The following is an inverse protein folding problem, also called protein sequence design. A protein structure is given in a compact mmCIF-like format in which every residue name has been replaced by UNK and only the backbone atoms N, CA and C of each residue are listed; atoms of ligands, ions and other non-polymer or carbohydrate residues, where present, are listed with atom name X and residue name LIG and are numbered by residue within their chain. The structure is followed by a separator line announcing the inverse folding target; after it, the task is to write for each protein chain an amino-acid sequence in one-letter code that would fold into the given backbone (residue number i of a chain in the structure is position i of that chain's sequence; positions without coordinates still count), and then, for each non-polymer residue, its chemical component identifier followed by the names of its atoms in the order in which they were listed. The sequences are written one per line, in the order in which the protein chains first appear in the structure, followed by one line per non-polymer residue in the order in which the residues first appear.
data_IF_113838459258
#
_entry.id   IF_113838459258
#
_cell.length_a   1.000
_cell.length_b   1.000
_cell.length_c   1.000
_cell.angle_alpha   90.00
_cell.angle_beta   90.00
_cell.angle_gamma   90.00
#
_symmetry.space_group_name_H-M   'P 1'
#
loop_
_entity.id
_entity.type
_entity.pdbx_description
1 polymer ?
#
# COMPACT_ATOMS: atom_id res chain seq x y z
N UNK A 1 -1.09 8.79 -3.84
CA UNK A 1 0.00 8.42 -3.22
C UNK A 1 -0.02 7.16 -2.43
N UNK A 2 -0.74 6.23 -2.09
CA UNK A 2 -0.45 5.17 -1.25
C UNK A 2 -0.61 4.02 -3.25
N UNK A 3 -0.72 4.44 -3.88
CA UNK A 3 -0.32 3.46 -5.18
C UNK A 3 1.39 3.52 -5.48
N UNK A 4 1.84 4.66 -5.14
CA UNK A 4 3.20 5.18 -5.61
C UNK A 4 3.88 4.82 -4.11
N UNK A 5 3.36 4.88 -3.10
CA UNK A 5 4.77 4.51 -1.92
C UNK A 5 4.38 3.46 -1.03
N UNK A 6 3.03 2.85 -1.77
CA UNK A 6 2.96 1.35 -1.09
C UNK A 6 2.76 0.38 -2.28
N UNK A 7 3.65 0.99 -3.35
CA UNK A 7 3.12 0.21 -4.57
C UNK A 7 2.63 -0.90 -4.70
N UNK A 8 1.48 -1.13 -4.94
CA UNK A 8 0.79 -2.11 -4.84
C UNK A 8 2.03 -3.46 -5.45
N UNK A 9 2.75 -3.23 -6.23
CA UNK A 9 3.61 -4.54 -6.65
C UNK A 9 4.93 -4.79 -5.55
N UNK A 10 4.69 -4.02 -3.78
CA UNK A 10 5.92 -4.60 -2.90
C UNK A 10 4.75 -5.21 -2.25
N UNK A 11 3.08 -5.34 -2.04
CA UNK A 11 2.35 -5.63 -1.39
C UNK A 11 1.66 -7.44 -2.03
N UNK A 12 2.74 -7.69 -3.18
CA UNK A 12 2.56 -8.82 -4.42
C UNK A 12 3.51 -9.73 -3.92
N UNK A 13 3.31 -11.05 -3.87
CA UNK A 13 3.65 -12.24 -3.26
C UNK A 13 4.71 -12.61 -4.84
N UNK A 14 3.72 -12.35 -6.02
CA UNK A 14 4.69 -12.76 -7.04
C UNK A 14 6.16 -11.52 -7.48
N UNK A 15 6.28 -10.84 -6.79
CA UNK A 15 7.31 -9.74 -7.33
C UNK A 15 8.47 -10.30 -6.38
N UNK A 16 8.24 -11.09 -5.40
CA UNK A 16 8.93 -12.27 -4.66
C UNK A 16 10.14 -12.55 -5.44
N UNK A 17 9.47 -13.19 -6.47
CA UNK A 17 10.47 -14.02 -7.27
C UNK A 17 11.57 -13.91 -8.37
N UNK A 18 11.65 -12.40 -8.23
CA UNK A 18 13.09 -11.12 -8.54
C UNK A 18 14.27 -11.64 -7.86
N UNK A 19 15.04 -12.25 -8.45
CA UNK A 19 16.19 -12.29 -7.67
C UNK A 19 17.30 -11.56 -6.96
N UNK A 20 16.87 -10.51 -7.21
CA UNK A 20 17.45 -8.83 -6.28
C UNK A 20 16.39 -8.87 -5.03
N UNK A 21 15.38 -9.66 -4.80
CA UNK A 21 14.56 -9.22 -3.81
C UNK A 21 14.50 -8.86 -2.31
N UNK A 22 14.16 -7.39 -2.24
CA UNK A 22 14.13 -6.86 -1.11
C UNK A 22 12.57 -7.04 -0.65
N UNK A 23 11.98 -8.14 -1.32
CA UNK A 23 10.15 -8.19 -0.97
C UNK A 23 9.76 -7.98 0.40
N UNK A 24 8.55 -7.44 0.32
CA UNK A 24 7.79 -7.22 1.82
C UNK A 24 7.10 -8.62 2.36
N UNK A 25 7.30 -9.87 1.64
CA UNK A 25 7.08 -11.20 2.15
C UNK A 25 8.19 -11.31 3.32
N UNK A 26 9.66 -11.18 3.24
CA UNK A 26 10.06 -11.70 4.28
C UNK A 26 9.94 -10.63 5.67
N UNK A 27 9.25 -9.67 5.46
CA UNK A 27 8.64 -8.38 6.80
C UNK A 27 7.44 -9.16 7.14
N UNK A 28 6.51 -9.97 6.81
CA UNK A 28 5.84 -10.55 7.50
C UNK A 28 5.80 -11.23 8.97
N UNK A 29 5.13 -10.22 9.58
CA UNK A 29 5.01 -9.96 10.85
C UNK A 29 6.09 -9.22 11.74
N UNK A 30 6.58 -8.12 10.74
CA UNK A 30 7.31 -7.28 11.23
C UNK A 30 6.73 -5.46 10.86
N UNK A 31 6.83 -4.53 11.65
CA UNK A 31 6.79 -3.11 11.69
C UNK A 31 7.58 -2.87 10.65
N UNK A 32 6.49 -2.34 9.45
CA UNK A 32 6.99 -1.44 7.96
C UNK A 32 6.57 -0.17 7.82
N UNK A 33 5.64 0.11 8.69
CA UNK A 33 4.82 1.71 8.81
C UNK A 33 4.87 2.35 10.50
N UNK A 34 4.09 3.44 10.51
CA UNK A 34 3.70 3.70 11.82
C UNK A 34 2.53 2.88 12.83
N UNK A 35 3.21 2.59 13.45
CA UNK A 35 1.73 2.09 14.32
C UNK A 35 0.44 2.83 14.61
N UNK A 36 0.02 3.95 14.09
CA UNK A 36 -1.19 4.76 13.48
C UNK A 36 -1.54 4.24 12.74
N UNK A 37 -0.78 3.43 11.22
CA UNK A 37 -1.32 3.00 9.83
C UNK A 37 -1.67 1.79 10.03
N UNK A 38 -3.29 1.41 9.41
CA UNK A 38 -3.45 0.11 9.18
C UNK A 38 -3.81 0.50 7.25
N UNK A 39 -3.53 -1.03 7.11
CA UNK A 39 -4.45 -1.00 5.82
C UNK A 39 -5.00 -2.08 5.46
N UNK A 40 -6.12 -1.84 4.44
CA UNK A 40 -7.00 -3.19 4.57
C UNK A 40 -7.17 -2.66 2.63
N UNK A 41 -7.32 -3.95 2.61
CA UNK A 41 -7.51 -4.52 0.93
C UNK A 41 -9.27 -4.97 1.35
N UNK A 42 -10.06 -4.28 0.19
CA UNK A 42 -11.54 -4.77 0.11
C UNK A 42 -11.93 -5.22 -1.28
N UNK A 43 -12.69 -6.46 -1.17
CA UNK A 43 -12.50 -6.85 -2.83
C UNK A 43 -14.15 -6.64 -2.95
N UNK A 44 -15.22 -6.33 -1.68
CA UNK A 44 -16.56 -6.23 -2.17
C UNK A 44 -17.08 -4.84 -1.63
N UNK A 45 -16.44 -3.94 -1.40
CA UNK A 45 -16.64 -2.41 -1.16
C UNK A 45 -16.67 -1.72 -1.99
N UNK A 46 -18.09 -1.37 -3.11
CA UNK A 46 -18.40 -0.73 -3.89
C UNK A 46 -18.99 0.82 -4.20
N UNK A 47 -18.81 1.57 -2.81
CA UNK A 47 -18.52 2.60 -2.82
C UNK A 47 -17.94 3.55 -1.15
N UNK A 48 -17.47 4.25 -1.35
CA UNK A 48 -16.92 5.38 -0.67
C UNK A 48 -17.38 6.63 -0.58
N UNK A 49 -18.16 7.19 1.02
CA UNK A 49 -18.62 8.47 0.99
C UNK A 49 -19.43 8.92 -0.11
N UNK A 50 -20.61 8.24 -0.52
CA UNK A 50 -21.32 8.82 -1.89
C UNK A 50 -20.62 8.58 -3.37
N UNK A 51 -19.18 8.03 -3.23
CA UNK A 51 -18.86 8.07 -4.71
C UNK A 51 -18.17 6.55 -4.59
N UNK A 52 -18.71 5.91 -5.93
CA UNK A 52 -18.84 4.50 -6.35
C UNK A 52 -17.22 4.36 -6.96
N UNK A 53 -16.99 2.98 -6.25
CA UNK A 53 -15.77 2.95 -6.62
C UNK A 53 -15.78 1.35 -7.13
N UNK A 54 -14.38 1.07 -8.36
CA UNK A 54 -14.11 0.17 -9.35
C UNK A 54 -13.51 -1.31 -9.13
N UNK A 55 -13.26 -0.82 -7.97
CA UNK A 55 -12.52 -2.19 -6.97
C UNK A 55 -12.85 -3.23 -6.91
N UNK A 56 -14.41 -2.98 -6.65
CA UNK A 56 -14.86 -4.36 -6.18
C UNK A 56 -15.49 -5.40 -6.90
N UNK A 57 -15.27 -6.32 -6.66
CA UNK A 57 -15.32 -7.86 -7.17
C UNK A 57 -15.97 -9.11 -6.45
N UNK A 58 -16.73 -10.00 -6.90
CA UNK A 58 -17.15 -11.41 -5.98
C UNK A 58 -16.14 -12.88 -6.65
N UNK A 59 -15.19 -13.06 -7.29
CA UNK A 59 -14.61 -13.75 -7.70
C UNK A 59 -13.12 -12.94 -8.92
N UNK A 60 -11.96 -13.51 -8.67
CA UNK A 60 -10.99 -13.28 -9.19
C UNK A 60 -10.77 -13.52 -10.56
N UNK A 61 -10.01 -13.18 -11.35
CA UNK A 61 -9.20 -13.90 -12.70
C UNK A 61 -8.99 -15.15 -12.51
N UNK A 62 -8.44 -15.77 -11.52
CA UNK A 62 -8.11 -16.98 -11.53
C UNK A 62 -9.58 -18.22 -10.81
N UNK A 63 -10.86 -17.50 -10.51
CA UNK A 63 -11.76 -18.15 -10.07
C UNK A 63 -12.06 -18.54 -8.63
N UNK A 64 -11.38 -17.37 -7.69
CA UNK A 64 -11.31 -17.74 -6.47
C UNK A 64 -11.66 -16.64 -6.15
N UNK A 65 -12.95 -16.91 -5.13
CA UNK A 65 -13.66 -16.11 -3.94
C UNK A 65 -12.98 -15.37 -3.15
N UNK A 66 -12.54 -13.75 -3.14
CA UNK A 66 -11.40 -13.15 -1.90
C UNK A 66 -12.31 -13.27 -0.54
N UNK A 67 -12.14 -12.93 0.31
CA UNK A 67 -12.72 -11.97 1.73
C UNK A 67 -12.63 -10.90 1.30
N UNK A 68 -13.92 -10.24 1.73
CA UNK A 68 -15.06 -9.43 1.57
C UNK A 68 -14.01 -8.33 2.18
N UNK A 69 -13.09 -8.65 3.26
CA UNK A 69 -11.80 -7.72 3.86
C UNK A 69 -11.10 -8.20 4.13
N UNK A 70 -9.46 -7.57 3.77
CA UNK A 70 -8.31 -8.48 4.48
C UNK A 70 -7.41 -7.64 4.90
N UNK A 71 -6.86 -7.43 6.02
CA UNK A 71 -6.59 -6.58 6.72
C UNK A 71 -4.71 -7.20 6.49
N UNK A 72 -4.04 -6.06 5.17
CA UNK A 72 -2.51 -6.41 4.95
C UNK A 72 -1.67 -5.32 5.79
N UNK A 73 -1.98 -4.16 6.54
CA UNK A 73 -1.14 -3.63 8.06
C UNK A 73 -1.82 -3.63 9.20
N UNK A 74 -1.36 -3.94 10.07
CA UNK A 74 -2.31 -3.90 11.02
C UNK A 74 -1.27 -3.05 12.18
N UNK A 75 -1.98 -2.16 12.88
CA UNK A 75 -0.66 -1.18 13.74
C UNK A 75 0.67 -0.95 12.89
N UNK A 76 1.17 -0.71 12.17
CA UNK A 76 2.23 -0.70 11.43
C UNK A 76 2.88 -1.86 10.88
N UNK A 77 2.40 -3.12 11.82
CA UNK A 77 2.63 -4.50 11.24
C UNK A 77 2.06 -4.91 10.03
N UNK A 78 3.23 -5.50 8.85
CA UNK A 78 2.90 -6.58 8.11
C UNK A 78 2.08 -7.77 8.32
N UNK A 79 0.80 -7.74 8.05
CA UNK A 79 0.02 -9.31 8.70
C UNK A 79 0.40 -10.03 6.96
N UNK A 80 0.00 -9.67 6.22
CA UNK A 80 -0.07 -10.28 5.05
C UNK A 80 -0.12 -9.80 3.70
N UNK A 81 0.07 -10.74 2.72
CA UNK A 81 0.52 -9.88 1.40
C UNK A 81 -0.41 -10.71 0.40
N UNK A 82 -0.83 -9.62 -0.84
CA UNK A 82 -1.81 -10.11 -1.71
C UNK A 82 -0.61 -11.64 -2.70
N UNK A 83 -2.27 -12.60 -3.36
CA UNK A 83 -1.65 -13.35 -3.94
C UNK A 83 -2.72 -14.08 -4.55
N UNK A 84 -2.01 -14.89 -6.27
CA UNK A 84 -2.42 -15.89 -6.88
C UNK A 84 -2.65 -16.81 -6.50
N UNK A 85 -3.66 -17.94 -7.44
CA UNK A 85 -3.30 -19.24 -7.31
C UNK A 85 -2.17 -19.74 -7.61
N UNK A 86 -0.72 -19.57 -7.92
CA UNK A 86 0.70 -19.69 -7.79
C UNK A 86 1.01 -19.49 -6.63
N UNK A 87 1.24 -20.77 -6.04
CA UNK A 87 1.81 -20.46 -4.59
C UNK A 87 3.10 -19.55 -4.61
N UNK A 88 3.48 -19.09 -3.30
CA UNK A 88 4.84 -18.53 -3.01
C UNK A 88 5.67 -19.07 -1.83
N UNK A 89 6.69 -18.31 -1.62
CA UNK A 89 7.62 -18.98 -0.81
C UNK A 89 6.70 -18.47 0.87
N UNK A 90 6.17 -16.80 0.55
CA UNK A 90 5.74 -16.62 1.79
C UNK A 90 3.95 -16.54 1.54
N UNK A 91 3.52 -16.72 0.47
CA UNK A 91 1.85 -16.81 0.49
C UNK A 91 1.37 -18.05 -0.04
N UNK A 92 1.22 -19.32 0.60
CA UNK A 92 1.09 -20.52 -0.10
C UNK A 92 -0.42 -20.79 -0.75
N UNK A 93 -1.29 -19.70 0.05
CA UNK A 93 -2.62 -19.74 -0.71
C UNK A 93 -3.18 -18.31 -1.08
N UNK A 94 -4.24 -19.06 -2.21
CA UNK A 94 -4.40 -17.70 -3.13
C UNK A 94 -5.21 -16.95 -2.58
N UNK A 95 -5.05 -15.78 -1.77
CA UNK A 95 -6.00 -14.43 -1.59
C UNK A 95 -7.28 -14.12 -2.37
N UNK A 96 -7.56 -14.28 -3.71
CA UNK A 96 -8.39 -14.33 -4.55
C UNK A 96 -8.10 -12.77 -5.19
N UNK A 97 -6.90 -12.96 -5.91
CA UNK A 97 -6.30 -11.66 -5.98
C UNK A 97 -5.53 -11.21 -7.44
N UNK A 98 -6.04 -12.27 -8.25
CA UNK A 98 -5.50 -12.08 -9.90
C UNK A 98 -6.49 -11.23 -10.34
N UNK A 99 -5.81 -10.68 -11.58
CA UNK A 99 -6.77 -9.41 -12.26
C UNK A 99 -5.83 -9.56 -13.69
N UNK A 100 -6.88 -9.13 -15.08
CA UNK A 100 -6.95 -8.89 -15.67
C UNK A 100 -5.31 -7.47 -15.93
N UNK A 101 -4.49 -8.13 -16.80
CA UNK A 101 -3.62 -6.62 -16.95
C UNK A 101 -4.52 -5.32 -17.70
N UNK A 102 -4.87 -4.49 -17.51
CA UNK A 102 -4.98 -3.36 -18.41
C UNK A 102 -4.11 -2.95 -20.06
N UNK A 103 -3.18 -3.60 -20.59
CA UNK A 103 -2.78 -4.59 -21.35
C UNK A 103 -3.36 -4.16 -22.78
N UNK A 104 -3.60 -2.93 -23.78
CA UNK A 104 -4.23 -3.28 -25.43
C UNK A 104 -3.63 -4.25 -25.74
N UNK A 105 -2.03 -4.54 -26.00
CA UNK A 105 -1.54 -5.52 -26.29
C UNK A 105 -1.10 -6.83 -25.63
N UNK A 106 -1.55 -7.22 -25.17
CA UNK A 106 -1.42 -8.65 -24.09
C UNK A 106 -2.50 -8.18 -22.95
N UNK A 107 -3.07 -9.66 -23.25
CA UNK A 107 -3.70 -9.30 -21.68
C UNK A 107 -3.07 -10.94 -21.23
N UNK A 108 -2.61 -10.43 -19.82
CA UNK A 108 -1.97 -11.09 -19.19
C UNK A 108 -2.45 -11.04 -17.38
N UNK A 109 -2.44 -12.06 -16.73
CA UNK A 109 -2.73 -12.31 -15.45
C UNK A 109 -1.83 -11.76 -13.91
N UNK A 110 -2.42 -10.65 -13.45
CA UNK A 110 -1.57 -10.11 -12.13
C UNK A 110 -2.02 -10.13 -11.09
N UNK A 111 -1.38 -10.06 -10.09
CA UNK A 111 -1.77 -9.99 -8.45
C UNK A 111 -2.06 -8.12 -8.74
N UNK A 112 -3.13 -7.83 -7.70
CA UNK A 112 -4.09 -6.82 -8.05
C UNK A 112 -4.94 -6.59 -6.96
N UNK A 113 -5.15 -5.16 -6.38
CA UNK A 113 -6.02 -4.66 -5.23
C UNK A 113 -7.53 -4.80 -5.55
N UNK A 114 -8.17 -4.82 -4.72
CA UNK A 114 -9.17 -4.53 -4.81
C UNK A 114 -9.43 -2.80 -4.64
N UNK A 115 -10.60 -2.67 -3.50
CA UNK A 115 -10.35 -1.18 -2.96
C UNK A 115 -9.03 -1.10 -1.61
N UNK A 116 -8.24 -1.04 -2.14
CA UNK A 116 -6.90 -0.47 -0.64
C UNK A 116 -7.54 0.73 0.00
N UNK A 117 -7.75 0.77 1.32
CA UNK A 117 -8.19 1.49 2.47
C UNK A 117 -6.95 1.68 3.04
N UNK A 118 -6.52 3.04 3.74
CA UNK A 118 -5.69 3.52 4.32
C UNK A 118 -6.14 4.05 5.53
N UNK A 119 -6.24 3.57 7.00
CA UNK A 119 -6.40 4.35 7.85
C UNK A 119 -5.75 4.78 8.73
N UNK A 120 -5.67 5.78 9.41
CA UNK A 120 -4.19 6.65 10.47
C UNK A 120 -5.45 6.95 11.35
N UNK A 121 -4.51 6.44 12.53
CA UNK A 121 -5.24 7.25 14.09
C UNK A 121 -4.16 8.68 14.63
N UNK A 122 -4.80 9.40 15.05
CA UNK A 122 -4.09 10.77 15.67
C UNK A 122 -4.06 11.56 14.88
N UNK A 123 -4.99 11.79 13.66
CA UNK A 123 -4.66 12.58 13.07
C UNK A 123 -4.56 14.29 13.01
N UNK A 124 -3.73 15.04 12.48
CA UNK A 124 -3.68 16.47 12.67
C UNK A 124 -3.68 17.61 11.29
N UNK A 125 -4.31 18.52 11.70
CA UNK A 125 -4.33 19.76 11.06
C UNK A 125 -3.05 19.57 9.57
N UNK A 126 -3.58 19.98 8.55
CA UNK A 126 -2.41 20.25 7.90
C UNK A 126 -1.61 20.88 8.16
N UNK A 127 -1.97 22.47 8.11
CA UNK A 127 -1.29 23.60 8.94
C UNK A 127 -0.34 23.04 10.35
N UNK A 128 -1.06 22.32 11.04
CA UNK A 128 -0.24 21.99 12.30
C UNK A 128 1.92 20.93 11.78
N UNK A 129 0.94 19.96 11.13
CA UNK A 129 1.76 19.29 10.08
C UNK A 129 2.63 19.36 9.90
N UNK A 130 3.20 20.37 9.42
CA UNK A 130 4.29 20.86 9.36
C UNK A 130 5.69 21.28 10.37
N UNK A 131 5.00 21.66 11.39
CA UNK A 131 5.38 22.33 12.95
C UNK A 131 5.67 20.96 13.33
N UNK A 132 4.91 19.78 13.53
CA UNK A 132 5.29 18.67 13.92
C UNK A 132 6.50 17.89 13.29
N UNK A 133 6.36 17.85 11.93
CA UNK A 133 7.38 17.16 11.00
C UNK A 133 8.69 17.65 11.36
N UNK A 134 8.65 19.32 11.80
CA UNK A 134 10.14 19.75 11.92
C UNK A 134 10.32 19.72 13.17
N UNK A 135 9.46 19.37 14.35
CA UNK A 135 10.03 19.13 15.93
C UNK A 135 10.54 17.46 15.99
N UNK A 136 9.76 16.66 15.18
CA UNK A 136 10.26 15.53 14.85
C UNK A 136 11.74 14.92 14.12
N UNK A 137 11.71 15.98 13.46
CA UNK A 137 13.02 16.49 12.50
C UNK A 137 14.19 16.43 13.31
N UNK A 138 14.17 17.84 14.49
CA UNK A 138 14.67 18.50 15.41
C UNK A 138 14.93 17.16 16.78
N UNK A 139 13.99 16.24 17.00
CA UNK A 139 13.94 15.30 18.22
C UNK A 139 15.00 14.42 17.38
N UNK A 140 14.94 13.57 16.32
CA UNK A 140 16.03 12.78 15.99
C UNK A 140 17.02 12.94 15.13
N UNK A 141 17.53 14.57 15.47
CA UNK A 141 19.06 15.73 14.98
C UNK A 141 18.81 15.58 13.19
N UNK A 142 17.56 15.42 12.75
CA UNK A 142 18.16 15.46 10.92
C UNK A 142 18.30 16.45 10.76
N UNK A 143 19.24 16.95 9.67
CA UNK A 143 19.31 18.21 9.07
C UNK A 143 18.08 18.54 8.24
N UNK A 144 17.57 17.63 7.32
CA UNK A 144 16.51 17.93 6.82
C UNK A 144 15.00 16.96 6.90
N UNK A 145 13.90 17.48 6.73
CA UNK A 145 12.74 15.91 6.56
C UNK A 145 12.16 16.85 5.06
N UNK A 146 11.01 15.76 5.12
CA UNK A 146 10.39 15.73 3.45
C UNK A 146 8.95 15.77 3.59
N UNK A 147 7.95 17.03 2.78
CA UNK A 147 6.71 16.45 2.81
C UNK A 147 6.45 16.41 1.27
N UNK A 148 5.60 15.19 1.40
CA UNK A 148 5.21 14.70 0.27
C UNK A 148 3.61 15.20 -0.09
N UNK A 149 3.75 16.05 -1.19
CA UNK A 149 2.29 17.25 -1.67
C UNK A 149 1.40 16.10 -2.45
N UNK A 150 2.06 15.76 -3.58
CA UNK A 150 1.29 14.84 -4.63
C UNK A 150 1.50 13.94 -5.05
N UNK A 151 1.15 12.90 -5.36
CA UNK A 151 1.58 11.45 -6.12
C UNK A 151 1.60 12.19 -7.53
N UNK A 152 2.49 12.61 -8.08
CA UNK A 152 2.45 13.27 -9.62
C UNK A 152 2.79 12.60 -10.91
N UNK A 153 1.49 11.50 -10.87
CA UNK A 153 1.25 10.57 -11.82
C UNK A 153 2.19 9.40 -11.17
N UNK A 154 2.04 8.32 -12.31
CA UNK A 154 2.19 6.78 -11.48
C UNK A 154 3.87 6.48 -10.99
N UNK A 155 4.71 7.29 -11.35
CA UNK A 155 5.86 7.09 -11.45
C UNK A 155 6.68 8.04 -10.86
N UNK A 156 6.22 9.32 -10.25
CA UNK A 156 6.79 10.35 -9.75
C UNK A 156 5.85 10.69 -8.20
N UNK A 157 6.98 11.38 -7.40
CA UNK A 157 6.28 11.52 -6.01
C UNK A 157 7.09 12.85 -5.90
N UNK A 158 6.12 14.41 -5.88
CA UNK A 158 6.60 15.50 -4.92
C UNK A 158 6.83 15.55 -4.30
N UNK A 159 8.13 15.62 -3.73
CA UNK A 159 8.80 15.94 -2.33
C UNK A 159 9.37 17.43 -2.02
N UNK A 160 8.72 17.89 -0.89
CA UNK A 160 9.19 19.32 -0.51
C UNK A 160 10.51 18.91 0.73
N UNK A 161 11.98 19.08 0.03
CA UNK A 161 12.42 19.45 1.46
C UNK A 161 12.68 20.27 2.30
N UNK A 162 12.64 20.05 3.72
CA UNK A 162 11.81 21.47 4.54
C UNK A 162 13.36 21.83 5.57
N UNK A 163 14.22 22.57 5.48
CA UNK A 163 15.36 22.32 6.71
C UNK A 163 14.71 22.49 7.91
N UNK A 164 15.34 21.42 8.96
CA UNK A 164 14.94 21.57 10.24
C UNK A 164 14.79 22.71 10.78
N UNK A 165 16.15 23.51 10.82
CA UNK A 165 16.83 24.69 11.82
C UNK A 165 15.73 25.72 11.07
N UNK A 166 15.74 26.21 10.00
CA UNK A 166 14.88 27.62 9.70
C UNK A 166 13.65 27.25 8.83
N UNK A 167 12.81 25.86 8.82
CA UNK A 167 11.49 25.93 8.84
C UNK A 167 11.24 25.95 7.13
#
# INVERSE_FOLDING_TARGET
FTENLLTLNKLYAQVMLAPNDKALGKKIGKKILDPRIDIVNYSSKSEYNGTKLMGAYSIDADGIKPEAEMTLVEKGVLKQILNRATPTEHAMHSTGSARFTNNPRAVSLTTSVGTLHVKATGTTDADKMKKELIKLGKKKKLEYVYKITSPAGAESLQLYQINVKTG
#
